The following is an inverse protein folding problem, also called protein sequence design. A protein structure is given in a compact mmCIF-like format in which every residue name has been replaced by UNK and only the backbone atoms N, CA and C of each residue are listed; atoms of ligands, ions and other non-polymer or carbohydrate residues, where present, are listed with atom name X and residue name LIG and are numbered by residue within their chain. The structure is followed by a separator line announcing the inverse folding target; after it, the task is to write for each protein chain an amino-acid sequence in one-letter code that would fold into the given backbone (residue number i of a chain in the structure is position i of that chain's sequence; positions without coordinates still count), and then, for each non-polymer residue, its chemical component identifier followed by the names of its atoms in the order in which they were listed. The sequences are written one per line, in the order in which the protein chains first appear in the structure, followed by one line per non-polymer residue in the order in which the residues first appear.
data_IF_699683969778
#
_entry.id   IF_699683969778
#
_cell.length_a   1.000
_cell.length_b   1.000
_cell.length_c   1.000
_cell.angle_alpha   90.00
_cell.angle_beta   90.00
_cell.angle_gamma   90.00
#
_symmetry.space_group_name_H-M   'P 1'
#
loop_
_entity.id
_entity.type
_entity.pdbx_description
1 polymer ?
#
# COMPACT_ATOMS: atom_id res chain seq x y z
N UNK A 1 17.22 47.71 16.52
CA UNK A 1 16.27 47.21 15.32
C UNK A 1 17.02 46.86 14.20
N UNK A 2 17.69 47.21 13.71
CA UNK A 2 18.42 46.99 12.28
C UNK A 2 19.05 45.58 12.30
N UNK A 3 19.59 44.76 13.64
CA UNK A 3 19.98 43.50 14.33
C UNK A 3 18.68 42.32 13.98
N UNK A 4 17.95 42.66 15.14
CA UNK A 4 16.70 42.19 15.16
C UNK A 4 15.86 41.60 13.60
N UNK A 5 15.68 42.62 12.65
CA UNK A 5 15.44 42.97 11.34
C UNK A 5 16.28 42.00 10.34
N UNK A 6 18.03 42.09 10.87
CA UNK A 6 18.28 40.99 9.84
C UNK A 6 18.09 39.47 10.37
N UNK A 7 18.00 39.43 11.54
CA UNK A 7 18.21 37.96 12.05
C UNK A 7 16.72 37.62 11.84
N UNK A 8 15.34 37.87 11.61
CA UNK A 8 14.05 37.95 11.63
C UNK A 8 13.99 37.76 9.58
N UNK A 9 15.06 38.41 9.34
CA UNK A 9 15.13 38.61 7.44
C UNK A 9 15.54 36.71 7.08
N UNK A 10 17.10 36.42 7.95
CA UNK A 10 17.80 35.38 7.67
C UNK A 10 16.87 34.04 8.24
N UNK A 11 15.89 34.34 9.36
CA UNK A 11 15.44 33.50 9.78
C UNK A 11 13.70 32.84 8.75
N UNK A 12 13.19 33.62 7.95
CA UNK A 12 12.61 33.85 6.82
C UNK A 12 13.18 33.36 5.64
N UNK A 13 14.02 33.44 5.07
CA UNK A 13 15.16 32.59 4.25
C UNK A 13 15.21 31.57 4.25
N UNK A 14 15.76 31.14 5.46
CA UNK A 14 16.04 29.86 5.98
C UNK A 14 14.61 29.28 5.97
N UNK A 15 13.76 29.27 6.85
CA UNK A 15 12.25 28.72 6.30
C UNK A 15 11.87 28.70 5.03
N UNK A 16 11.75 29.33 4.19
CA UNK A 16 11.37 29.31 3.27
C UNK A 16 12.29 28.66 1.73
N UNK A 17 13.82 28.21 2.41
CA UNK A 17 14.02 27.86 1.40
C UNK A 17 14.28 26.29 2.26
N UNK A 18 13.87 25.83 3.30
CA UNK A 18 13.34 24.65 3.30
C UNK A 18 12.52 24.15 3.24
N UNK A 19 11.03 24.93 2.98
CA UNK A 19 9.67 24.58 2.57
C UNK A 19 10.17 24.31 1.02
N UNK A 20 10.76 25.25 0.29
CA UNK A 20 11.39 24.86 -0.78
C UNK A 20 11.98 23.88 -1.13
N UNK A 21 12.48 23.37 -0.58
CA UNK A 21 13.47 22.07 -0.54
C UNK A 21 12.66 20.93 -0.35
N UNK A 22 11.63 20.69 0.72
CA UNK A 22 10.42 19.71 0.99
C UNK A 22 9.44 19.54 -0.19
N UNK A 23 9.65 21.02 -0.47
CA UNK A 23 8.46 20.99 -1.90
C UNK A 23 8.89 20.29 -3.22
N UNK A 24 10.39 20.06 -4.01
CA UNK A 24 11.07 19.80 -4.44
C UNK A 24 11.74 18.56 -4.73
N UNK A 25 11.74 18.06 -3.39
CA UNK A 25 12.32 16.91 -3.30
C UNK A 25 11.16 15.66 -2.79
N UNK A 26 10.27 16.19 -2.47
CA UNK A 26 8.58 14.89 -2.03
C UNK A 26 8.70 13.43 -2.17
N UNK A 27 8.91 13.55 -3.65
CA UNK A 27 9.69 11.97 -3.70
C UNK A 27 9.97 11.13 -3.02
N UNK A 28 11.40 11.75 -2.76
CA UNK A 28 12.03 11.05 -1.62
C UNK A 28 11.41 10.47 -0.40
N UNK A 29 10.86 11.26 0.12
CA UNK A 29 9.91 10.99 1.36
C UNK A 29 8.88 10.46 1.07
N UNK A 30 8.33 9.75 0.03
CA UNK A 30 7.02 9.14 -0.32
C UNK A 30 7.42 7.75 -0.51
N UNK A 31 8.25 7.19 -1.20
CA UNK A 31 9.00 6.31 -2.11
C UNK A 31 10.54 5.87 -1.47
N UNK A 32 10.63 4.83 -1.14
CA UNK A 32 11.98 4.22 -0.79
C UNK A 32 12.10 2.98 -1.32
N UNK A 33 12.29 2.59 -2.50
CA UNK A 33 12.99 1.65 -3.77
C UNK A 33 13.46 0.66 -3.03
N UNK A 34 14.86 1.60 -2.69
CA UNK A 34 16.11 1.26 -2.33
C UNK A 34 16.40 1.04 -0.35
N UNK A 35 15.19 0.89 0.00
CA UNK A 35 15.47 0.38 1.66
C UNK A 35 14.21 -0.75 1.84
N UNK A 36 15.05 -1.75 2.09
CA UNK A 36 16.41 -2.15 2.54
C UNK A 36 17.09 -2.06 1.80
N UNK A 37 16.66 -2.88 0.09
CA UNK A 37 17.18 -2.87 -0.82
C UNK A 37 16.47 -3.02 -1.87
N UNK A 38 16.85 -2.30 -2.78
CA UNK A 38 16.43 -3.05 -4.43
C UNK A 38 16.49 -3.76 -5.30
N UNK A 39 17.30 -5.13 -4.50
CA UNK A 39 17.62 -6.04 -4.92
C UNK A 39 16.73 -6.96 -4.45
N UNK A 40 16.35 -7.74 -5.64
CA UNK A 40 15.39 -8.88 -4.80
C UNK A 40 16.21 -10.36 -4.36
N UNK A 41 16.63 -10.52 -3.51
CA UNK A 41 17.41 -11.76 -2.80
C UNK A 41 16.68 -12.21 -2.23
N UNK A 42 15.03 -13.09 -1.95
CA UNK A 42 14.45 -13.54 -1.82
C UNK A 42 13.19 -14.15 -2.26
N UNK A 43 12.65 -15.24 -2.62
CA UNK A 43 11.74 -15.45 -3.54
C UNK A 43 11.08 -16.14 -3.14
N UNK A 44 9.59 -16.69 -3.55
CA UNK A 44 8.94 -17.92 -3.08
C UNK A 44 8.96 -18.97 -2.79
N UNK A 45 10.47 -19.53 -3.63
CA UNK A 45 10.65 -20.71 -3.79
C UNK A 45 11.79 -20.94 -2.18
N UNK A 46 11.99 -20.46 -1.23
CA UNK A 46 12.88 -19.94 -0.38
C UNK A 46 11.89 -20.78 0.60
N UNK A 47 10.30 -20.00 0.71
CA UNK A 47 9.43 -20.88 1.66
C UNK A 47 9.28 -22.54 0.89
N UNK A 48 9.40 -23.08 -0.26
CA UNK A 48 9.14 -24.05 -0.79
C UNK A 48 7.90 -23.70 -1.62
N UNK A 49 7.62 -22.81 -2.32
CA UNK A 49 6.20 -22.48 -3.03
C UNK A 49 6.60 -22.09 -4.33
N UNK A 50 5.95 -22.70 -5.32
CA UNK A 50 6.11 -22.94 -6.62
C UNK A 50 5.45 -21.45 -6.71
N UNK A 51 6.54 -20.67 -7.71
CA UNK A 51 5.48 -19.54 -8.69
C UNK A 51 6.03 -19.21 -10.00
N UNK A 52 5.41 -18.40 -10.80
CA UNK A 52 5.76 -18.13 -12.11
C UNK A 52 6.02 -16.64 -11.85
N UNK A 53 7.47 -16.26 -12.17
CA UNK A 53 8.45 -14.69 -12.60
C UNK A 53 6.92 -14.15 -14.00
N UNK A 54 6.50 -13.24 -13.39
CA UNK A 54 5.49 -12.48 -14.54
C UNK A 54 6.25 -10.98 -15.15
N UNK A 55 6.04 -10.68 -15.71
CA UNK A 55 6.44 -8.85 -16.31
C UNK A 55 4.89 -8.71 -17.23
N UNK A 56 4.86 -7.79 -16.30
CA UNK A 56 3.05 -6.99 -16.38
C UNK A 56 3.54 -5.57 -17.81
N UNK A 57 2.89 -5.71 -18.47
CA UNK A 57 3.08 -3.93 -19.38
C UNK A 57 1.75 -3.24 -18.95
N UNK A 58 2.37 -1.93 -18.35
CA UNK A 58 0.99 -0.82 -18.16
C UNK A 58 0.90 0.17 -19.62
N UNK A 59 -0.28 0.33 -19.19
CA UNK A 59 -0.38 1.31 -20.66
C UNK A 59 0.37 2.38 -21.33
N UNK A 60 0.83 3.16 -20.18
CA UNK A 60 2.37 4.15 -20.65
C UNK A 60 3.52 3.53 -20.79
N UNK A 61 3.62 1.90 -21.22
CA UNK A 61 4.74 1.09 -21.53
C UNK A 61 5.96 1.16 -20.80
N UNK A 62 5.62 0.90 -19.19
CA UNK A 62 6.46 0.48 -18.23
C UNK A 62 6.06 -0.91 -17.84
N UNK A 63 7.17 -2.09 -17.70
CA UNK A 63 7.81 -3.00 -17.31
C UNK A 63 7.65 -3.36 -16.02
N UNK A 64 6.41 -3.99 -15.19
CA UNK A 64 6.37 -4.36 -14.04
C UNK A 64 7.00 -6.17 -13.72
N UNK A 65 7.68 -5.97 -13.09
CA UNK A 65 8.50 -7.22 -12.42
C UNK A 65 7.06 -7.50 -11.39
N UNK A 66 6.78 -8.68 -11.31
CA UNK A 66 6.14 -9.49 -10.12
C UNK A 66 5.81 -11.26 -10.20
N UNK A 67 5.14 -11.62 -9.37
CA UNK A 67 5.42 -13.29 -9.08
C UNK A 67 3.82 -13.80 -8.63
N UNK A 68 3.69 -14.61 -9.80
CA UNK A 68 2.46 -15.64 -9.71
C UNK A 68 2.28 -16.84 -9.08
N UNK A 69 2.14 -17.08 -7.33
CA UNK A 69 2.07 -18.17 -7.00
C UNK A 69 0.93 -18.93 -6.44
N UNK A 70 0.75 -19.94 -7.17
CA UNK A 70 -0.47 -20.49 -7.47
C UNK A 70 -0.75 -20.97 -6.38
N UNK A 71 -1.98 -21.59 -6.11
CA UNK A 71 -2.40 -22.10 -4.40
C UNK A 71 -2.46 -23.49 -5.45
N UNK A 72 -2.44 -24.96 -4.29
CA UNK A 72 -3.13 -26.27 -4.58
C UNK A 72 -4.18 -26.55 -5.09
N UNK A 73 -5.48 -25.73 -4.28
CA UNK A 73 -6.22 -25.17 -4.22
C UNK A 73 -7.08 -24.57 -4.20
N UNK A 74 -7.26 -23.39 -5.09
CA UNK A 74 -7.47 -21.78 -5.15
C UNK A 74 -8.73 -21.92 -4.70
N UNK A 75 -9.45 -21.25 -3.40
CA UNK A 75 -10.29 -20.78 -3.38
C UNK A 75 -10.71 -18.94 -3.77
N UNK A 76 -9.54 -18.34 -4.31
CA UNK A 76 -9.65 -17.00 -4.62
C UNK A 76 -8.04 -16.46 -5.31
N UNK A 77 -8.36 -15.83 -5.56
CA UNK A 77 -6.80 -14.78 -5.82
C UNK A 77 -7.18 -13.64 -5.21
N UNK A 78 -5.75 -13.16 -4.48
CA UNK A 78 -4.93 -12.00 -3.96
C UNK A 78 -4.63 -11.33 -4.53
N UNK A 79 -4.56 -10.18 -5.19
CA UNK A 79 -3.88 -8.90 -5.60
C UNK A 79 -3.16 -8.37 -4.32
N UNK A 80 -1.87 -8.32 -4.09
CA UNK A 80 -0.87 -7.92 -3.35
C UNK A 80 -0.11 -6.60 -3.82
N UNK A 81 -0.65 -5.46 -2.89
CA UNK A 81 -0.33 -4.40 -3.55
C UNK A 81 0.96 -3.46 -1.90
N UNK A 82 1.97 -3.64 -2.27
CA UNK A 82 2.97 -3.64 -0.68
C UNK A 82 3.29 -2.20 -0.56
N UNK A 83 3.79 -2.08 0.63
CA UNK A 83 4.15 -0.47 1.10
C UNK A 83 5.31 0.16 0.47
N UNK A 84 5.55 1.11 0.84
CA UNK A 84 6.67 2.09 -0.05
C UNK A 84 7.87 1.58 0.15
N UNK A 85 8.27 0.81 0.92
CA UNK A 85 9.51 0.39 1.09
C UNK A 85 10.11 -0.95 0.64
N UNK A 86 11.15 -1.20 0.12
CA UNK A 86 11.73 -2.44 -0.88
C UNK A 86 11.33 -2.67 -1.68
N UNK A 87 11.04 -4.28 -2.04
CA UNK A 87 10.26 -5.04 -2.81
C UNK A 87 9.94 -6.36 -2.49
N UNK A 88 8.91 -6.68 -2.96
CA UNK A 88 8.22 -8.24 -3.46
C UNK A 88 9.13 -9.09 -2.65
N UNK A 89 10.16 -9.23 -2.97
CA UNK A 89 11.28 -9.83 -1.85
C UNK A 89 11.24 -10.26 -0.42
N UNK A 90 10.93 -8.78 0.07
CA UNK A 90 10.47 -8.60 1.50
C UNK A 90 9.36 -9.17 2.19
N UNK A 91 8.25 -9.36 1.30
CA UNK A 91 7.11 -9.71 1.57
C UNK A 91 6.67 -11.09 1.86
N UNK A 92 7.45 -12.18 1.78
CA UNK A 92 7.60 -13.28 1.93
C UNK A 92 6.78 -14.15 3.29
N UNK A 93 6.90 -13.29 4.45
CA UNK A 93 6.30 -13.74 5.61
C UNK A 93 4.24 -13.37 5.04
N UNK A 94 4.12 -12.32 4.67
CA UNK A 94 2.72 -12.28 4.15
C UNK A 94 2.42 -12.86 3.06
N UNK A 95 3.41 -13.25 1.74
CA UNK A 95 2.73 -14.14 0.92
C UNK A 95 2.22 -15.61 1.88
N UNK A 96 3.21 -16.28 2.51
CA UNK A 96 2.78 -17.99 3.18
C UNK A 96 1.74 -17.65 3.87
N UNK A 97 1.25 -16.52 4.48
CA UNK A 97 -0.17 -16.54 5.43
C UNK A 97 -1.25 -16.69 4.68
N UNK A 98 -1.19 -15.53 3.43
CA UNK A 98 -2.04 -15.83 2.60
C UNK A 98 -2.05 -17.06 1.65
N UNK A 99 -1.15 -17.61 0.90
CA UNK A 99 -0.86 -18.72 0.46
C UNK A 99 -1.23 -19.69 1.19
N UNK A 100 -1.15 -20.29 2.70
CA UNK A 100 -1.79 -21.24 3.94
C UNK A 100 -3.39 -21.07 3.35
N UNK A 101 -4.16 -19.67 3.46
CA UNK A 101 -5.12 -19.19 3.65
C UNK A 101 -5.70 -20.11 2.04
N UNK A 102 -5.30 -20.46 1.06
CA UNK A 102 -5.31 -20.84 -0.16
C UNK A 102 -5.72 -19.98 -0.79
N UNK A 103 -5.28 -18.88 -1.06
CA UNK A 103 -5.41 -18.14 -2.04
C UNK A 103 -3.91 -18.29 -3.34
N UNK A 104 -4.49 -18.33 -4.50
CA UNK A 104 -3.44 -17.62 -4.85
C UNK A 104 -3.05 -16.32 -5.21
N UNK A 105 -1.70 -15.99 -5.14
CA UNK A 105 -1.15 -14.40 -5.10
C UNK A 105 -0.55 -14.14 -6.27
N UNK A 106 -0.91 -12.52 -6.29
CA UNK A 106 -0.30 -11.75 -7.94
C UNK A 106 0.43 -10.87 -6.57
N UNK A 107 1.50 -10.47 -6.42
CA UNK A 107 2.62 -9.52 -5.98
C UNK A 107 3.03 -8.73 -7.24
N UNK A 108 3.71 -7.70 -7.26
CA UNK A 108 4.11 -6.50 -8.29
C UNK A 108 5.05 -5.81 -7.31
N UNK A 109 6.10 -5.70 -7.71
CA UNK A 109 6.77 -4.43 -7.75
C UNK A 109 6.14 -2.98 -8.42
N UNK A 110 6.48 -2.10 -8.01
CA UNK A 110 5.55 -1.30 -8.89
C UNK A 110 6.55 0.12 -9.16
N UNK A 111 6.47 0.56 -10.32
CA UNK A 111 7.40 1.33 -10.94
C UNK A 111 8.81 1.88 -10.62
N UNK A 112 9.87 1.78 -10.85
CA UNK A 112 10.83 1.96 -9.82
C UNK A 112 11.59 1.20 -8.71
N UNK A 113 10.79 0.05 -8.35
CA UNK A 113 10.99 -0.63 -7.54
C UNK A 113 11.74 -2.01 -8.42
N UNK A 114 12.27 -2.74 -7.36
CA UNK A 114 12.81 -4.04 -7.52
C UNK A 114 13.37 -3.96 -8.75
N UNK A 115 13.01 -5.16 -9.79
CA UNK A 115 13.46 -5.08 -10.90
C UNK A 115 12.31 -4.45 -11.98
N UNK A 116 11.39 -3.75 -11.74
CA UNK A 116 10.26 -2.60 -12.56
C UNK A 116 10.95 -1.89 -13.20
N UNK A 117 10.77 -1.40 -14.34
CA UNK A 117 11.63 -0.39 -15.26
C UNK A 117 10.60 1.00 -14.40
N UNK A 118 10.93 2.19 -15.05
CA UNK A 118 10.70 3.58 -14.48
C UNK A 118 10.46 4.39 -13.27
N UNK A 119 10.28 5.30 -12.98
CA UNK A 119 10.30 6.19 -11.65
C UNK A 119 8.72 6.07 -10.87
N UNK A 120 8.42 5.77 -9.69
CA UNK A 120 7.36 6.03 -9.01
C UNK A 120 6.85 7.34 -8.97
N UNK A 121 4.90 7.70 -9.05
CA UNK A 121 4.74 8.60 -8.82
C UNK A 121 3.29 8.39 -8.34
N UNK A 122 2.36 8.78 -8.06
CA UNK A 122 1.13 8.59 -7.36
C UNK A 122 0.43 7.71 -8.67
N UNK A 123 -0.11 9.02 -10.08
CA UNK A 123 -0.68 8.68 -11.34
C UNK A 123 0.06 6.92 -11.47
N UNK A 124 1.40 6.98 -11.50
CA UNK A 124 2.57 5.64 -12.08
C UNK A 124 1.99 4.59 -10.87
N UNK A 125 1.82 4.46 -9.86
CA UNK A 125 1.44 3.15 -9.10
C UNK A 125 0.20 2.88 -8.88
N UNK A 126 -0.94 4.17 -9.70
CA UNK A 126 -2.29 3.98 -10.05
C UNK A 126 -2.52 2.87 -11.39
N UNK A 127 -1.43 3.23 -12.31
CA UNK A 127 -1.43 2.32 -13.22
C UNK A 127 -0.94 1.14 -13.47
N UNK A 128 -0.33 1.12 -12.47
CA UNK A 128 0.87 -0.38 -12.29
C UNK A 128 -0.42 -1.58 -11.61
N UNK A 129 -0.70 -0.91 -10.85
CA UNK A 129 -2.38 -1.53 -9.69
C UNK A 129 -3.37 -1.90 -11.22
N UNK A 130 -3.75 -0.99 -11.70
CA UNK A 130 -4.55 -1.19 -13.23
C UNK A 130 -4.14 -2.52 -13.73
N UNK A 131 -2.56 -2.30 -14.33
CA UNK A 131 -2.03 -3.18 -15.26
C UNK A 131 -2.20 -5.03 -14.58
N UNK A 132 -1.77 -4.67 -13.11
CA UNK A 132 -1.96 -5.91 -12.50
C UNK A 132 -3.29 -6.68 -12.23
N UNK A 133 -4.45 -5.80 -11.95
CA UNK A 133 -5.88 -5.91 -12.08
C UNK A 133 -6.11 -6.49 -13.69
N UNK A 134 -5.94 -6.06 -14.95
CA UNK A 134 -6.32 -6.21 -15.56
C UNK A 134 -5.65 -7.66 -15.97
N UNK A 135 -4.22 -8.24 -15.82
CA UNK A 135 -3.40 -9.19 -15.94
C UNK A 135 -4.56 -10.04 -15.51
N UNK A 136 -5.04 -10.33 -14.27
CA UNK A 136 -6.10 -11.07 -13.60
C UNK A 136 -7.23 -11.28 -14.24
N UNK A 137 -7.70 -10.35 -14.69
CA UNK A 137 -9.16 -10.29 -15.00
C UNK A 137 -9.01 -10.63 -17.11
N UNK A 138 -8.21 -10.19 -17.61
CA UNK A 138 -8.10 -10.17 -19.19
C UNK A 138 -7.05 -11.23 -19.84
N UNK A 139 -5.53 -11.32 -19.13
CA UNK A 139 -5.03 -12.61 -18.81
C UNK A 139 -5.56 -13.87 -18.51
N UNK A 140 -5.18 -13.82 -17.30
CA UNK A 140 -5.94 -14.73 -16.29
C UNK A 140 -7.22 -15.45 -16.26
N UNK A 141 -8.11 -14.51 -17.14
CA UNK A 141 -10.50 -14.64 -16.86
C UNK A 141 -10.30 -14.54 -15.76
N UNK A 142 -9.78 -14.23 -15.00
CA UNK A 142 -10.30 -14.21 -13.59
C UNK A 142 -11.75 -13.30 -13.08
N UNK A 143 -13.10 -13.93 -12.44
CA UNK A 143 -13.64 -12.77 -12.88
C UNK A 143 -13.31 -12.00 -11.10
N UNK A 144 -13.92 -10.83 -11.29
CA UNK A 144 -13.83 -9.49 -10.32
C UNK A 144 -14.22 -10.81 -8.99
N UNK A 145 -14.78 -10.77 -8.83
CA UNK A 145 -16.00 -11.58 -7.61
C UNK A 145 -14.57 -12.67 -6.97
N UNK A 146 -13.91 -12.70 -7.49
CA UNK A 146 -12.92 -13.95 -7.16
C UNK A 146 -11.62 -13.52 -6.56
N UNK A 147 -10.95 -12.11 -7.08
CA UNK A 147 -10.09 -11.32 -6.46
C UNK A 147 -10.28 -10.85 -5.19
N UNK A 148 -9.65 -10.64 -4.38
CA UNK A 148 -9.39 -10.02 -3.51
C UNK A 148 -7.96 -9.22 -3.54
N UNK A 149 -8.48 -7.83 -3.19
CA UNK A 149 -7.23 -6.49 -3.07
C UNK A 149 -6.39 -6.67 -2.14
N UNK A 150 -5.58 -6.26 -1.78
CA UNK A 150 -4.63 -6.43 -0.18
C UNK A 150 -3.83 -5.42 -0.48
N UNK A 151 -4.03 -4.31 0.57
CA UNK A 151 -3.00 -2.93 0.73
C UNK A 151 -2.31 -3.01 1.67
N UNK A 152 -0.90 -2.79 1.40
CA UNK A 152 -0.16 -2.26 2.87
C UNK A 152 0.34 -1.16 2.90
N UNK A 153 0.33 -0.25 4.10
CA UNK A 153 0.35 0.83 4.01
C UNK A 153 0.42 1.88 3.15
N UNK A 154 1.22 2.28 1.87
CA UNK A 154 1.04 2.78 0.66
C UNK A 154 0.12 2.21 -0.24
N UNK A 155 0.52 0.66 -0.20
CA UNK A 155 -0.42 -0.34 -1.15
C UNK A 155 -1.94 0.25 -0.50
N UNK A 156 -2.31 0.22 0.81
CA UNK A 156 -3.73 0.69 0.93
C UNK A 156 -4.69 1.44 0.82
N UNK A 157 -3.65 2.30 0.37
CA UNK A 157 -4.10 3.95 -0.65
C UNK A 157 -4.84 3.64 -2.21
N UNK A 158 -3.53 2.72 -3.02
CA UNK A 158 -3.38 1.96 -4.21
C UNK A 158 -4.81 1.35 -4.28
N UNK A 159 -5.02 -0.08 -3.03
CA UNK A 159 -5.74 -0.71 -3.38
C UNK A 159 -7.27 -0.07 -3.30
N UNK A 160 -7.64 0.79 -2.23
CA UNK A 160 -8.77 1.81 -2.48
C UNK A 160 -9.15 2.17 -3.73
N UNK A 161 -7.93 3.04 -4.20
CA UNK A 161 -8.36 3.57 -5.29
C UNK A 161 -8.59 2.65 -6.63
N UNK A 162 -8.21 1.47 -6.92
CA UNK A 162 -9.02 0.19 -7.60
C UNK A 162 -9.96 -0.15 -7.18
N UNK A 163 -10.22 -0.60 -6.01
CA UNK A 163 -11.45 -1.17 -5.45
C UNK A 163 -12.42 0.17 -5.58
N UNK A 164 -12.32 1.38 -5.58
CA UNK A 164 -13.28 2.73 -5.89
C UNK A 164 -13.51 2.54 -7.59
N UNK A 165 -12.97 1.85 -7.98
CA UNK A 165 -13.22 1.87 -10.05
C UNK A 165 -13.72 0.06 -10.38
N UNK A 166 -12.94 -0.57 -9.67
CA UNK A 166 -13.64 -2.23 -9.97
C UNK A 166 -14.27 -2.50 -8.08
N UNK A 167 -15.50 -3.71 -8.66
CA UNK A 167 -16.07 -4.58 -7.56
C UNK A 167 -15.32 -5.59 -7.08
N UNK A 168 -14.36 -5.79 -6.44
CA UNK A 168 -13.25 -6.78 -6.32
C UNK A 168 -14.37 -7.82 -5.19
N UNK A 169 -14.34 -8.97 -4.78
CA UNK A 169 -14.83 -9.85 -3.63
C UNK A 169 -14.61 -9.67 -2.52
N UNK A 170 -13.47 -8.27 -2.43
CA UNK A 170 -13.12 -7.61 -1.18
C UNK A 170 -11.66 -7.06 -1.42
N UNK A 171 -11.93 -5.88 -0.10
CA UNK A 171 -10.43 -5.33 0.28
C UNK A 171 -9.86 -5.11 1.53
N UNK A 172 -8.71 -6.15 1.65
CA UNK A 172 -8.19 -5.80 3.01
C UNK A 172 -6.87 -4.77 2.81
N UNK A 173 -7.23 -3.99 3.92
CA UNK A 173 -6.31 -3.05 4.34
C UNK A 173 -5.25 -2.51 5.72
N UNK A 174 -4.09 -2.79 5.25
CA UNK A 174 -3.49 -3.21 6.62
C UNK A 174 -2.13 -1.91 6.72
N UNK A 175 -2.63 -1.67 7.89
CA UNK A 175 -1.67 -0.75 8.74
C UNK A 175 -1.77 0.69 7.60
N UNK A 176 -2.47 1.08 7.16
CA UNK A 176 -2.66 1.99 5.60
C UNK A 176 -3.29 3.80 6.74
N UNK A 177 -2.63 4.67 5.99
CA UNK A 177 -3.15 6.25 6.09
C UNK A 177 -4.23 6.70 5.24
N UNK A 178 -5.21 8.04 5.96
CA UNK A 178 -6.14 8.31 5.75
C UNK A 178 -5.94 9.42 4.15
N UNK A 179 -4.52 9.90 3.98
CA UNK A 179 -3.96 10.81 3.48
C UNK A 179 -2.73 11.32 3.37
N UNK A 180 -1.76 10.96 2.15
CA UNK A 180 -0.25 11.56 2.39
C UNK A 180 -0.64 13.08 2.76
N UNK A 181 -1.34 14.31 2.64
CA UNK A 181 -1.42 15.16 2.84
C UNK A 181 -1.60 15.53 4.64
N UNK A 182 -2.39 14.12 5.44
CA UNK A 182 -2.77 14.37 6.63
C UNK A 182 -1.45 13.96 7.56
N UNK A 183 -1.06 13.01 6.78
CA UNK A 183 0.42 12.92 7.32
C UNK A 183 1.62 13.44 7.36
N UNK A 184 2.16 14.33 5.74
CA UNK A 184 2.52 15.40 5.57
C UNK A 184 2.34 16.33 6.48
N UNK A 185 1.62 17.07 7.12
CA UNK A 185 1.01 17.83 8.03
C UNK A 185 1.29 17.53 9.57
N UNK A 186 0.78 16.38 10.21
CA UNK A 186 1.59 15.68 10.90
C UNK A 186 3.12 15.71 11.58
N UNK A 187 3.61 15.47 10.43
CA UNK A 187 4.87 15.48 10.75
C UNK A 187 5.38 16.46 10.55
N UNK A 188 4.86 17.62 10.14
CA UNK A 188 5.41 19.23 9.83
C UNK A 188 4.73 19.81 9.85
N UNK A 189 3.92 20.11 11.11
CA UNK A 189 2.98 20.84 11.57
C UNK A 189 3.65 22.65 11.03
N UNK A 190 4.65 22.87 11.35
CA UNK A 190 5.30 23.95 11.49
C UNK A 190 5.26 24.70 9.93
N UNK A 191 4.74 23.91 8.68
CA UNK A 191 5.13 24.06 7.68
C UNK A 191 3.16 24.12 6.79
N UNK A 192 2.21 24.83 6.25
CA UNK A 192 0.91 24.35 5.54
C UNK A 192 1.43 22.94 4.55
N UNK A 193 1.73 22.17 5.40
CA UNK A 193 2.18 20.87 4.35
C UNK A 193 0.75 20.07 3.66
N UNK A 194 -0.27 20.15 4.14
CA UNK A 194 -0.88 19.77 3.74
C UNK A 194 -1.66 20.35 2.27
N UNK A 195 -1.14 21.81 1.91
CA UNK A 195 -1.63 22.73 1.32
C UNK A 195 -0.08 22.20 -0.08
N UNK A 196 1.02 22.15 0.81
CA UNK A 196 2.51 22.06 -0.16
C UNK A 196 2.66 20.68 -1.10
N UNK A 197 2.55 19.78 0.04
CA UNK A 197 2.03 18.49 -1.06
C UNK A 197 0.91 18.18 -1.71
N UNK A 198 2.00 17.26 -2.59
CA UNK A 198 1.77 17.39 -4.25
C UNK A 198 0.97 15.61 -4.47
N UNK A 199 1.54 15.03 -3.54
CA UNK A 199 1.00 13.37 -3.64
C UNK A 199 -0.20 13.46 -2.79
N UNK A 200 -1.53 12.44 -2.99
CA UNK A 200 -2.21 13.12 -2.76
C UNK A 200 -2.57 11.40 -1.63
N UNK A 201 -2.34 10.43 -2.51
CA UNK A 201 -2.99 9.01 -1.78
C UNK A 201 -4.00 9.19 -1.00
N UNK A 202 -5.31 9.25 -1.61
CA UNK A 202 -6.52 10.14 -0.45
C UNK A 202 -7.27 8.94 -0.34
N UNK A 203 -6.75 7.47 0.74
CA UNK A 203 -7.43 6.51 0.90
C UNK A 203 -8.83 6.83 1.49
N UNK A 204 -9.08 7.84 2.41
CA UNK A 204 -10.39 8.41 2.86
C UNK A 204 -11.36 8.68 1.86
N UNK A 205 -11.09 9.27 0.76
CA UNK A 205 -11.61 9.74 -0.59
C UNK A 205 -12.45 8.20 -1.28
N UNK A 206 -11.27 7.73 -1.33
CA UNK A 206 -11.48 6.56 -2.17
C UNK A 206 -12.39 5.47 -1.72
N UNK A 207 -12.58 4.99 -0.06
CA UNK A 207 -13.11 4.36 0.30
C UNK A 207 -14.74 4.67 0.21
N UNK A 208 -15.12 5.85 0.26
CA UNK A 208 -16.32 6.67 0.24
C UNK A 208 -17.08 6.30 -1.49
N UNK A 209 -16.14 5.55 -2.06
CA UNK A 209 -16.58 5.01 -3.17
C UNK A 209 -16.49 3.17 -3.67
N UNK A 210 -15.52 2.80 -2.60
CA UNK A 210 -15.61 1.26 -2.63
C UNK A 210 -16.98 0.35 -2.36
N UNK A 211 -17.57 -0.47 -2.98
CA UNK A 211 -18.75 -1.01 -3.30
C UNK A 211 -18.69 -2.39 -2.87
N UNK A 212 -17.87 -2.99 -2.32
CA UNK A 212 -17.26 -4.05 -2.02
C UNK A 212 -16.91 -3.85 -0.23
N UNK A 213 -17.05 -5.62 0.34
CA UNK A 213 -16.45 -5.62 1.55
C UNK A 213 -15.37 -4.69 2.06
N UNK A 214 -14.96 -4.66 3.32
CA UNK A 214 -13.85 -4.22 3.54
C UNK A 214 -13.38 -4.49 5.04
N UNK A 215 -11.78 -4.56 4.80
CA UNK A 215 -11.52 -5.34 6.30
C UNK A 215 -10.65 -4.21 6.56
N UNK A 216 -10.01 -3.48 7.67
CA UNK A 216 -9.54 -2.86 8.03
C UNK A 216 -8.73 -3.49 8.91
N UNK A 217 -7.12 -3.76 9.04
CA UNK A 217 -6.03 -4.73 9.71
C UNK A 217 -4.71 -3.29 10.52
N UNK A 218 -4.87 -3.15 11.83
CA UNK A 218 -4.03 -2.14 12.24
C UNK A 218 -3.50 -2.09 13.77
N UNK A 219 -2.23 -2.02 13.66
CA UNK A 219 -1.29 -1.92 15.07
C UNK A 219 -1.82 -1.22 15.59
N UNK A 220 -2.06 -1.26 17.22
CA UNK A 220 -2.21 -0.33 17.91
C UNK A 220 -1.25 0.70 18.33
N UNK A 221 0.16 0.33 18.39
CA UNK A 221 1.22 0.64 18.77
C UNK A 221 1.80 1.39 17.86
N UNK A 222 0.92 1.39 16.43
CA UNK A 222 1.29 2.13 14.84
C UNK A 222 2.24 3.31 15.28
N UNK A 223 3.72 3.56 14.96
CA UNK A 223 4.56 4.74 15.07
C UNK A 223 5.00 5.58 14.24
N UNK A 224 4.48 4.81 13.01
CA UNK A 224 4.54 5.30 11.42
C UNK A 224 3.24 5.84 10.76
N UNK A 225 2.13 4.75 11.45
CA UNK A 225 0.99 5.53 10.44
C UNK A 225 -0.50 5.25 12.05
N UNK A 226 -0.36 6.30 12.55
CA UNK A 226 -1.25 6.63 14.09
C UNK A 226 -2.39 5.10 13.43
N UNK A 227 -2.90 4.66 14.74
CA UNK A 227 -4.25 3.87 14.86
C UNK A 227 -5.48 4.77 14.40
N UNK A 228 -5.49 6.20 14.95
CA UNK A 228 -6.51 6.75 14.54
C UNK A 228 -6.47 7.03 13.33
N UNK A 229 -5.75 6.75 12.23
CA UNK A 229 -5.96 6.66 10.64
C UNK A 229 -7.06 5.21 10.35
N UNK A 230 -6.95 3.87 11.00
CA UNK A 230 -7.56 3.14 10.65
C UNK A 230 -8.39 3.32 11.44
N UNK A 231 -8.86 3.92 12.46
CA UNK A 231 -10.26 3.96 12.75
C UNK A 231 -11.05 4.97 11.74
N UNK A 232 -10.04 6.28 11.40
CA UNK A 232 -10.93 7.10 10.22
C UNK A 232 -11.14 6.62 8.75
N UNK A 233 -10.25 5.55 8.21
CA UNK A 233 -10.57 4.78 7.32
C UNK A 233 -12.18 3.97 7.77
N UNK A 234 -12.22 3.21 8.96
CA UNK A 234 -13.10 2.44 8.65
C UNK A 234 -14.73 3.65 8.68
N UNK A 235 -14.65 4.89 9.50
CA UNK A 235 -15.47 5.75 9.25
C UNK A 235 -16.06 6.07 8.19
N UNK A 236 -15.30 6.15 7.21
CA UNK A 236 -15.08 6.53 5.82
C UNK A 236 -15.37 5.30 4.93
N UNK A 237 -15.38 4.17 5.02
CA UNK A 237 -15.70 2.85 4.80
C UNK A 237 -16.99 2.60 4.55
N UNK A 238 -17.89 2.23 3.60
CA UNK A 238 -19.32 1.59 3.60
C UNK A 238 -19.38 0.37 3.99
N UNK A 239 -20.64 -0.10 4.53
CA UNK A 239 -20.91 -1.44 4.93
C UNK A 239 -21.07 -2.47 3.50
N UNK A 240 -20.33 -3.91 3.71
CA UNK A 240 -19.76 -4.28 4.93
C UNK A 240 -18.95 -3.66 5.27
N UNK A 241 -17.93 -2.99 6.59
CA UNK A 241 -16.64 -3.05 6.74
C UNK A 241 -16.57 -4.00 8.53
N UNK A 242 -15.10 -3.50 8.42
CA UNK A 242 -14.81 -4.24 9.93
C UNK A 242 -13.04 -3.86 10.03
N UNK A 243 -13.37 -3.20 11.51
CA UNK A 243 -11.62 -2.77 12.05
C UNK A 243 -10.76 -4.06 12.90
N UNK A 244 -9.68 -4.34 13.00
CA UNK A 244 -9.16 -5.28 13.59
C UNK A 244 -7.84 -4.24 14.78
N UNK A 245 -7.73 -4.56 15.67
CA UNK A 245 -6.95 -3.93 16.43
C UNK A 245 -5.74 -5.29 16.85
N UNK A 246 -4.75 -4.61 16.23
CA UNK A 246 -3.72 -5.74 16.08
C UNK A 246 -2.60 -5.17 17.48
N UNK A 247 -1.78 -6.11 18.02
CA UNK A 247 -0.69 -5.62 18.81
C UNK A 247 0.74 -5.38 18.02
N UNK A 248 1.18 -4.46 18.24
CA UNK A 248 2.59 -4.28 17.79
C UNK A 248 2.43 -2.67 16.69
N UNK A 249 3.49 -2.18 16.14
CA UNK A 249 3.67 -1.21 15.53
C UNK A 249 3.19 -1.25 14.02
N UNK A 250 4.04 -0.14 13.37
CA UNK A 250 3.81 -0.87 12.12
C UNK A 250 4.42 -1.56 11.14
N UNK A 251 5.89 -2.14 11.76
CA UNK A 251 6.28 -3.41 10.97
C UNK A 251 6.05 -4.54 11.71
N UNK A 252 6.09 -4.78 12.87
CA UNK A 252 5.74 -5.94 13.58
C UNK A 252 4.88 -6.58 14.22
N UNK A 253 3.73 -5.71 14.02
CA UNK A 253 2.33 -5.91 13.85
C UNK A 253 1.58 -7.71 13.55
N UNK A 254 1.88 -8.13 12.35
CA UNK A 254 1.91 -9.60 11.86
C UNK A 254 2.90 -10.42 12.58
N UNK A 255 3.77 -10.06 13.11
CA UNK A 255 5.11 -10.65 13.99
C UNK A 255 4.03 -11.40 15.44
N UNK A 256 3.43 -9.94 15.97
CA UNK A 256 3.14 -10.39 17.13
C UNK A 256 1.90 -10.59 17.25
N UNK A 257 0.90 -10.23 16.27
CA UNK A 257 -0.10 -10.76 15.91
C UNK A 257 -1.05 -11.83 15.02
N UNK A 258 0.14 -12.55 14.55
CA UNK A 258 0.37 -13.10 13.66
C UNK A 258 -1.31 -14.65 13.47
N UNK A 259 -2.05 -15.10 14.23
CA UNK A 259 -3.28 -16.00 15.01
C UNK A 259 -4.01 -15.08 14.72
N UNK A 260 -3.98 -13.77 15.59
CA UNK A 260 -5.31 -12.93 15.16
C UNK A 260 -5.67 -12.60 13.75
N UNK A 261 -4.83 -11.74 13.10
CA UNK A 261 -4.36 -11.13 11.83
C UNK A 261 -4.66 -12.52 10.96
N UNK A 262 -4.08 -14.01 10.74
CA UNK A 262 -4.44 -15.16 10.04
C UNK A 262 -6.04 -15.48 10.11
N UNK A 263 -7.01 -15.48 11.31
CA UNK A 263 -8.05 -15.91 11.80
C UNK A 263 -8.77 -14.95 11.10
N UNK A 264 -8.59 -13.45 11.12
CA UNK A 264 -9.46 -12.50 11.15
C UNK A 264 -9.88 -12.04 9.42
N UNK A 265 -8.72 -12.41 8.74
CA UNK A 265 -8.59 -12.36 7.26
C UNK A 265 -9.04 -14.23 6.89
N UNK A 266 -8.97 -14.73 7.37
CA UNK A 266 -10.15 -16.59 7.04
C UNK A 266 -11.48 -15.92 7.05
N UNK A 267 -11.85 -15.68 8.46
CA UNK A 267 -13.05 -14.93 8.56
C UNK A 267 -13.93 -14.45 7.69
N UNK A 268 -12.87 -13.25 7.09
CA UNK A 268 -13.40 -12.03 5.77
C UNK A 268 -13.65 -12.48 4.40
N UNK A 269 -12.49 -14.23 4.22
CA UNK A 269 -12.65 -14.73 3.06
C UNK A 269 -13.53 -16.01 3.01
N UNK A 270 -13.64 -16.54 4.35
CA UNK A 270 -15.27 -17.57 4.15
C UNK A 270 -16.41 -16.32 4.10
N UNK A 271 -16.95 -15.51 4.26
CA UNK A 271 -17.80 -14.53 4.10
C UNK A 271 -18.13 -14.15 2.99
N UNK A 272 -16.88 -13.59 1.88
CA UNK A 272 -17.03 -13.14 1.04
C UNK A 272 -16.05 -13.45 -0.26
N UNK A 273 -15.68 -14.52 -0.17
CA UNK A 273 -15.12 -15.59 -0.93
C UNK A 273 -15.12 -16.88 -1.25
#
# INVERSE_FOLDING_TARGET
MRWLAAVLGWGAVAYLGLALYLYLFQAGYVYFPDLPSRQVEATPADLGLAFDAVTLRTADGEALAGWFIPASVARGTLLYLHGNGGNIGHRLDQIEVFHRLGLNILIIDYRGYGASSGKPSEEGTYQDALAAWNWLTQEKRLAPERIVLFGESLGGSIAAWLAARHTPAGLVIYASFTSVREMAQAVYPMFPASRLVRYRYDTRAALGSVNCPVLILHGREDEIVPFRHGQALLEAAREPKRLVELRGGHNDALLLSGEVYAREVEAFLQAFL
#
